data_IF_001200482588
#
_entry.id   IF_001200482588
#
_cell.length_a   1.000
_cell.length_b   1.000
_cell.length_c   1.000
_cell.angle_alpha   90.00
_cell.angle_beta   90.00
_cell.angle_gamma   90.00
#
_symmetry.space_group_name_H-M   'P 1'
#
loop_
_entity.id
_entity.type
_entity.pdbx_description
1 polymer ?
#
# COMPACT_ATOMS: atom_id res chain seq x y z
N UNK A 1 -1.10 -4.78 -10.31
CA UNK A 1 -1.38 -3.18 -10.70
C UNK A 1 -1.02 -2.03 -10.97
N UNK A 2 -1.58 -1.22 -11.26
CA UNK A 2 -0.94 0.38 -11.73
C UNK A 2 -1.69 1.40 -11.36
N UNK A 3 -1.41 1.92 -10.15
CA UNK A 3 -1.63 3.18 -10.17
C UNK A 3 -1.24 4.46 -10.63
N UNK A 4 -1.54 5.72 -10.99
CA UNK A 4 -1.20 6.93 -11.47
C UNK A 4 -1.77 7.99 -10.38
N UNK A 5 -0.27 8.65 -10.52
CA UNK A 5 -0.39 9.93 -9.93
C UNK A 5 -1.71 10.91 -10.45
N UNK A 6 -2.16 11.74 -9.35
CA UNK A 6 -3.12 12.88 -9.94
C UNK A 6 -2.58 14.31 -10.41
N UNK A 7 -1.14 14.48 -10.71
CA UNK A 7 -0.26 15.06 -11.79
C UNK A 7 1.19 14.34 -11.10
N UNK A 8 1.91 14.93 -12.23
CA UNK A 8 3.39 14.79 -12.10
C UNK A 8 3.91 15.23 -10.45
N UNK A 9 5.00 14.62 -10.22
CA UNK A 9 5.77 14.89 -8.73
C UNK A 9 6.69 16.27 -8.91
N UNK A 10 6.41 17.45 -8.17
CA UNK A 10 7.10 18.55 -8.44
C UNK A 10 8.21 18.46 -7.17
N UNK A 11 8.98 19.78 -7.00
CA UNK A 11 10.23 19.16 -6.41
C UNK A 11 9.57 20.00 -4.67
N UNK A 12 9.68 18.90 -3.79
CA UNK A 12 8.92 19.40 -2.62
C UNK A 12 8.22 18.67 -2.35
N UNK A 13 7.32 17.73 -3.57
CA UNK A 13 6.06 17.24 -2.93
C UNK A 13 7.02 15.69 -3.04
N UNK A 14 5.98 14.92 -2.35
CA UNK A 14 6.06 13.33 -1.84
C UNK A 14 4.95 12.62 -2.36
N UNK A 15 4.81 11.18 -2.34
CA UNK A 15 4.39 10.27 -2.40
C UNK A 15 3.68 9.32 -1.44
N UNK A 16 2.58 9.33 -1.36
CA UNK A 16 1.97 8.72 -0.28
C UNK A 16 0.78 7.68 -0.96
N UNK A 17 1.36 6.40 -0.54
CA UNK A 17 0.34 5.14 -0.98
C UNK A 17 -1.16 5.39 0.37
N UNK A 18 -2.07 5.25 -0.49
CA UNK A 18 -3.14 5.38 0.66
C UNK A 18 -3.37 3.58 0.58
N UNK A 19 -3.75 2.56 1.23
CA UNK A 19 -3.95 1.43 1.48
C UNK A 19 -5.12 1.74 2.59
N UNK A 20 -6.32 1.66 2.01
CA UNK A 20 -7.19 1.09 3.06
C UNK A 20 -7.23 -0.88 3.23
N UNK A 21 -7.25 -1.05 4.28
CA UNK A 21 -7.48 -2.46 4.81
C UNK A 21 -8.31 -2.81 5.21
N UNK A 22 -9.33 -4.02 4.89
CA UNK A 22 -10.92 -4.41 5.08
C UNK A 22 -10.33 -5.71 6.23
N UNK A 23 -11.34 -6.63 6.23
CA UNK A 23 -11.49 -7.31 7.37
C UNK A 23 -10.44 -8.86 7.00
N UNK A 24 -9.21 -8.62 7.34
CA UNK A 24 -7.92 -9.90 7.17
C UNK A 24 -8.09 -10.82 8.45
N UNK A 25 -7.57 -11.56 8.68
CA UNK A 25 -7.71 -12.45 9.20
C UNK A 25 -6.08 -12.34 10.84
N UNK A 26 -6.22 -12.12 11.83
CA UNK A 26 -5.45 -12.23 12.95
C UNK A 26 -3.88 -12.66 12.57
N UNK A 27 -2.74 -12.43 12.45
CA UNK A 27 -1.88 -12.48 12.33
C UNK A 27 -1.23 -12.92 10.72
N UNK A 28 -2.31 -12.10 9.92
CA UNK A 28 -2.27 -11.50 8.22
C UNK A 28 -1.99 -10.20 8.06
N UNK A 29 -0.72 -9.91 7.06
CA UNK A 29 -0.59 -8.41 6.69
C UNK A 29 -0.83 -8.76 5.26
N UNK A 30 -1.03 -7.56 5.09
CA UNK A 30 -0.66 -6.93 3.31
C UNK A 30 0.02 -6.61 3.16
N UNK A 31 1.39 -7.27 2.42
CA UNK A 31 2.43 -6.95 1.76
C UNK A 31 2.45 -6.38 0.23
N UNK A 32 3.21 -4.84 0.66
CA UNK A 32 2.77 -3.85 -0.70
C UNK A 32 4.05 -4.27 -1.62
N UNK A 33 4.42 -4.27 -2.64
CA UNK A 33 5.37 -4.89 -3.24
C UNK A 33 5.52 -3.66 -4.89
N UNK A 34 6.56 -3.39 -5.21
CA UNK A 34 6.74 -3.35 -6.66
C UNK A 34 6.40 -3.81 -7.45
N UNK A 35 6.27 -3.74 -8.84
CA UNK A 35 5.74 -4.52 -9.84
C UNK A 35 7.14 -5.76 -10.20
N UNK A 36 8.54 -5.09 -9.68
CA UNK A 36 9.72 -5.91 -9.85
C UNK A 36 10.29 -6.23 -8.38
N UNK A 37 9.17 -6.13 -7.40
CA UNK A 37 9.73 -7.07 -6.21
C UNK A 37 9.98 -6.57 -5.11
N UNK A 38 10.31 -4.86 -5.06
CA UNK A 38 10.72 -4.05 -3.70
C UNK A 38 9.87 -4.00 -3.11
N UNK A 39 10.27 -4.27 -1.63
CA UNK A 39 9.10 -3.91 -0.44
C UNK A 39 8.86 -1.80 -0.75
N UNK A 40 7.79 -1.79 -0.10
CA UNK A 40 7.63 -0.63 -0.12
C UNK A 40 6.99 0.21 1.03
N UNK A 41 6.49 -1.14 1.49
CA UNK A 41 5.45 -1.59 3.13
C UNK A 41 4.55 -2.74 3.87
N UNK A 42 4.33 -2.70 4.29
CA UNK A 42 2.91 -3.56 5.10
C UNK A 42 2.31 -3.18 5.96
N UNK A 43 0.83 -3.40 5.76
CA UNK A 43 -0.44 -2.75 6.77
C UNK A 43 -1.28 -3.73 7.15
N UNK A 44 -0.77 -3.73 8.49
CA UNK A 44 -1.66 -5.11 9.28
C UNK A 44 -2.92 -3.91 10.09
N UNK A 45 -3.56 -4.50 9.95
CA UNK A 45 -4.77 -3.62 11.13
C UNK A 45 -4.56 -4.15 12.11
N UNK A 46 -4.22 -5.42 12.43
CA UNK A 46 -3.82 -6.15 14.03
C UNK A 46 -2.77 -5.85 14.00
N UNK A 47 -1.85 -4.58 14.07
CA UNK A 47 -0.81 -4.39 14.09
C UNK A 47 -0.06 -4.13 15.87
N UNK A 48 1.05 -4.11 16.12
CA UNK A 48 1.32 -4.33 17.35
C UNK A 48 0.13 -2.55 18.36
N UNK A 49 -0.22 -1.70 17.82
CA UNK A 49 -1.01 -1.28 18.57
C UNK A 49 -2.40 -1.48 18.64
N UNK A 50 -3.05 -2.37 19.56
CA UNK A 50 -4.19 -2.45 19.98
C UNK A 50 -5.30 -1.83 19.49
N UNK A 51 -6.15 -2.53 18.38
CA UNK A 51 -7.99 -1.89 18.28
C UNK A 51 -7.52 -1.05 17.04
N UNK A 52 -6.83 -0.87 16.57
CA UNK A 52 -7.20 -0.70 14.89
C UNK A 52 -7.92 -1.61 13.87
N UNK A 53 -8.92 -1.53 13.54
CA UNK A 53 -10.13 -2.65 13.05
C UNK A 53 -9.35 -2.16 11.34
N UNK A 54 -10.41 -2.45 10.34
CA UNK A 54 -10.22 -1.73 9.38
C UNK A 54 -10.05 -0.50 9.44
N UNK A 55 -8.74 -0.14 8.35
CA UNK A 55 -8.53 1.13 8.31
C UNK A 55 -7.86 1.46 7.37
N UNK A 56 -7.14 3.14 6.85
CA UNK A 56 -6.47 3.67 5.86
C UNK A 56 -5.34 3.71 6.33
N UNK A 57 -4.27 3.14 5.36
CA UNK A 57 -2.60 3.43 6.16
C UNK A 57 -2.50 3.77 4.67
N UNK A 58 -1.31 5.31 5.45
CA UNK A 58 -0.33 5.99 4.67
C UNK A 58 1.03 5.37 4.46
N UNK A 59 1.72 4.66 3.16
CA UNK A 59 2.89 4.15 3.25
C UNK A 59 3.90 5.39 1.85
N UNK A 60 5.02 6.05 2.45
CA UNK A 60 5.38 6.67 1.72
C UNK A 60 5.92 5.71 0.69
N UNK A 61 5.94 6.22 -0.81
CA UNK A 61 6.46 5.60 -1.86
C UNK A 61 7.77 6.53 -2.33
N UNK A 62 8.92 5.63 -2.15
CA UNK A 62 9.88 5.81 -2.61
C UNK A 62 9.75 6.52 -4.40
N UNK A 63 10.54 7.93 -4.78
CA UNK A 63 10.01 8.95 -5.80
C UNK A 63 10.76 7.57 -7.06
N UNK A 64 12.04 6.80 -7.21
CA UNK A 64 12.58 5.85 -8.01
C UNK A 64 11.58 4.90 -8.63
N UNK A 65 10.65 4.72 -7.47
CA UNK A 65 9.41 3.44 -7.45
C UNK A 65 8.34 4.33 -8.59
N UNK A 66 8.55 5.40 -9.39
CA UNK A 66 7.45 5.75 -9.92
C UNK A 66 7.90 5.84 -11.21
N UNK A 67 7.43 5.41 -12.77
CA UNK A 67 7.84 5.47 -13.52
C UNK A 67 6.40 6.47 -14.34
N UNK A 68 7.11 7.07 -14.98
CA UNK A 68 6.18 8.60 -15.96
C UNK A 68 5.11 8.59 -15.33
N UNK A 69 5.23 8.70 -13.98
CA UNK A 69 3.76 9.55 -12.70
C UNK A 69 2.70 7.78 -12.19
N UNK A 70 3.65 7.13 -13.22
CA UNK A 70 2.65 5.74 -12.37
C UNK A 70 3.36 4.87 -11.50
N UNK A 71 2.74 3.98 -10.32
CA UNK A 71 2.90 3.02 -9.22
C UNK A 71 2.88 1.73 -9.64
N UNK A 72 3.46 0.70 -10.35
CA UNK A 72 3.41 -0.40 -10.81
C UNK A 72 3.63 -1.29 -9.45
N UNK A 73 2.34 -1.76 -8.84
CA UNK A 73 2.30 -2.65 -7.26
C UNK A 73 1.88 -3.96 -7.61
N UNK A 74 2.33 -4.79 -6.39
CA UNK A 74 1.77 -6.23 -6.29
C UNK A 74 1.27 -6.01 -4.85
N UNK A 75 0.98 -6.75 -4.35
CA UNK A 75 -0.17 -7.01 -3.04
C UNK A 75 -0.17 -8.09 -2.74
N UNK A 76 0.48 -8.96 -1.32
CA UNK A 76 0.26 -10.02 -0.79
C UNK A 76 -0.53 -9.96 0.16
N UNK A 77 -1.83 -11.18 0.62
CA UNK A 77 -1.94 -11.40 2.14
C UNK A 77 -0.90 -12.12 2.40
N UNK A 78 -0.25 -12.60 3.65
CA UNK A 78 0.81 -13.13 4.08
C UNK A 78 -0.59 -13.87 5.09
N UNK A 79 0.20 -15.55 4.91
CA UNK A 79 -0.78 -16.22 5.89
C UNK A 79 -0.07 -16.75 6.52
N UNK A 80 -1.01 -16.95 8.31
CA UNK A 80 -0.66 -17.71 9.12
C UNK A 80 -0.11 -18.98 9.17
N UNK A 81 0.72 -19.70 9.75
CA UNK A 81 1.41 -20.80 9.37
C UNK A 81 2.15 -21.77 8.16
N UNK A 82 2.59 -20.72 7.69
CA UNK A 82 3.44 -20.86 6.20
C UNK A 82 3.08 -21.37 4.72
N UNK A 83 1.62 -21.01 4.87
CA UNK A 83 1.25 -21.04 3.33
C UNK A 83 1.89 -20.14 2.74
N UNK A 84 1.92 -20.27 1.17
CA UNK A 84 2.29 -18.90 0.37
C UNK A 84 1.65 -18.20 0.32
N UNK A 85 2.13 -16.49 0.31
CA UNK A 85 1.33 -15.94 -0.14
C UNK A 85 0.36 -15.32 -0.76
N UNK A 86 -0.96 -14.96 -1.31
CA UNK A 86 -1.89 -14.73 -2.33
C UNK A 86 -2.17 -13.65 -2.28
N UNK A 87 -2.78 -13.13 -3.47
CA UNK A 87 -2.97 -12.05 -3.76
C UNK A 87 -4.51 -11.25 -2.55
N UNK A 88 -4.60 -10.34 -2.13
CA UNK A 88 -6.00 -9.61 -1.31
C UNK A 88 -7.18 -10.13 -2.12
N UNK A 89 -8.15 -10.38 -1.44
CA UNK A 89 -9.44 -10.19 -2.07
C UNK A 89 -10.35 -8.63 -2.33
N UNK A 90 -11.40 -8.16 -2.97
CA UNK A 90 -11.64 -6.72 -2.35
C UNK A 90 -12.10 -6.70 -1.15
N UNK A 91 -12.52 -6.99 -0.69
CA UNK A 91 -12.93 -7.44 0.66
C UNK A 91 -11.77 -6.69 1.81
N UNK A 92 -10.83 -7.22 1.67
CA UNK A 92 -9.49 -7.23 2.52
C UNK A 92 -8.80 -6.17 1.83
N UNK A 93 -8.46 -5.82 0.66
CA UNK A 93 -8.10 -4.31 0.14
C UNK A 93 -9.50 -3.22 -0.85
N UNK A 94 -10.68 -2.94 0.01
CA UNK A 94 -11.16 -2.09 -0.33
C UNK A 94 -10.71 -1.05 -1.41
N UNK A 95 -9.79 -0.64 -0.78
CA UNK A 95 -9.81 0.62 -1.33
C UNK A 95 -7.65 0.74 -1.54
N UNK A 96 -7.07 1.55 -2.78
CA UNK A 96 -6.38 1.67 -2.80
C UNK A 96 -6.17 2.74 -3.81
N UNK A 97 -5.38 3.91 -3.10
CA UNK A 97 -4.68 4.94 -4.49
C UNK A 97 -3.74 5.62 -3.64
N UNK A 98 -3.34 6.60 -4.67
CA UNK A 98 -1.79 7.47 -4.87
C UNK A 98 -2.68 9.10 -4.18
N UNK A 99 -1.70 9.29 -2.90
CA UNK A 99 -1.93 11.11 -3.00
C UNK A 99 -0.63 12.00 -3.19
N UNK A 100 -0.58 12.80 -3.24
CA UNK A 100 0.66 13.88 -3.05
C UNK A 100 0.38 14.57 -2.11
N UNK A 101 1.58 14.77 -1.01
CA UNK A 101 1.17 15.59 0.43
C UNK A 101 2.85 16.82 -0.01
N UNK A 102 2.69 17.60 0.19
CA UNK A 102 3.58 18.97 -0.14
C UNK A 102 3.17 19.97 -0.24
N UNK A 103 4.05 21.18 -0.24
CA UNK A 103 3.43 22.24 -0.79
C UNK A 103 2.45 22.65 -1.73
N UNK A 104 1.45 23.32 -1.30
CA UNK A 104 0.05 23.40 -2.61
C UNK A 104 0.66 24.35 -3.82
N UNK A 105 0.36 23.91 -5.10
CA UNK A 105 0.84 24.21 -6.29
C UNK A 105 0.83 25.90 -6.31
#
# INVERSE_FOLDING_TARGET
MTLALPHPLRQGEAVVLAVTVGRISRGQAVEITTADGRPIGTAAPFGPQRGQGAGTFGIPVPAEALRDGRLALRLRVTTAHGAPPRPPTAEEVPDLRLSIIGPPP
#
